data_IF_981194412134
#
_entry.id   IF_981194412134
#
_cell.length_a   1.000
_cell.length_b   1.000
_cell.length_c   1.000
_cell.angle_alpha   90.00
_cell.angle_beta   90.00
_cell.angle_gamma   90.00
#
_symmetry.space_group_name_H-M   'P 1'
#
loop_
_entity.id
_entity.type
_entity.pdbx_description
1 polymer ?
#
# COMPACT_ATOMS: atom_id res chain seq x y z
N UNK A 1 14.09 -19.21 0.32
CA UNK A 1 13.31 -18.50 -0.85
C UNK A 1 13.08 -17.49 -0.36
N UNK A 2 13.41 -16.59 -2.14
CA UNK A 2 13.47 -14.91 -1.72
C UNK A 2 11.90 -14.54 -1.95
N UNK A 3 11.59 -13.90 -1.07
CA UNK A 3 10.07 -13.07 -0.70
C UNK A 3 10.05 -12.31 -2.02
N UNK A 4 8.98 -12.43 -2.34
CA UNK A 4 8.77 -11.12 -3.93
C UNK A 4 7.71 -9.96 -3.09
N UNK A 5 7.61 -8.60 -3.95
CA UNK A 5 7.27 -7.90 -3.19
C UNK A 5 5.81 -7.72 -2.77
N UNK A 6 4.64 -8.62 -3.88
CA UNK A 6 3.61 -8.85 -3.57
C UNK A 6 3.33 -9.28 -2.03
N UNK A 7 4.28 -10.72 -1.99
CA UNK A 7 4.09 -11.30 -0.47
C UNK A 7 4.78 -10.19 0.47
N UNK A 8 5.53 -9.45 0.61
CA UNK A 8 6.08 -8.28 1.41
C UNK A 8 5.06 -7.25 2.07
N UNK A 9 4.21 -6.95 0.40
CA UNK A 9 3.33 -6.03 1.01
C UNK A 9 2.27 -6.86 2.11
N UNK A 10 1.72 -8.31 1.40
CA UNK A 10 0.68 -8.84 2.26
C UNK A 10 1.32 -8.88 3.86
N UNK A 11 2.25 -9.06 4.22
CA UNK A 11 2.70 -8.92 5.49
C UNK A 11 2.80 -7.41 6.03
N UNK A 12 2.90 -6.45 5.01
CA UNK A 12 3.18 -4.98 5.58
C UNK A 12 1.50 -4.56 5.91
N UNK A 13 0.49 -5.38 4.95
CA UNK A 13 -0.86 -5.25 5.93
C UNK A 13 -1.49 -6.04 6.68
N UNK A 14 -1.01 -7.18 6.90
CA UNK A 14 -1.71 -8.03 8.17
C UNK A 14 -0.87 -7.44 9.30
N UNK A 15 0.68 -6.85 9.54
CA UNK A 15 0.70 -6.14 10.59
C UNK A 15 0.45 -4.80 10.76
N UNK A 16 -0.21 -3.93 9.84
CA UNK A 16 -1.01 -2.69 9.92
C UNK A 16 -2.33 -2.87 10.75
N UNK A 17 -2.72 -4.51 9.94
CA UNK A 17 -4.14 -4.93 10.72
C UNK A 17 -4.44 -4.70 12.16
N UNK A 18 -3.36 -6.16 12.23
CA UNK A 18 -2.81 -6.28 13.99
C UNK A 18 -2.73 -4.82 15.22
N UNK A 19 -2.17 -4.10 14.25
CA UNK A 19 -1.60 -2.67 15.04
C UNK A 19 -2.72 -1.99 15.20
N UNK A 20 -3.34 -1.85 14.07
CA UNK A 20 -4.83 -1.14 14.27
C UNK A 20 -5.41 -1.62 15.04
N UNK A 21 -6.56 -2.86 15.44
CA UNK A 21 -6.93 -3.27 15.66
C UNK A 21 -6.00 -3.38 17.38
N UNK A 22 -5.10 -2.58 17.49
CA UNK A 22 -4.47 -2.64 19.11
C UNK A 22 -4.41 -1.17 19.53
N UNK A 23 -4.66 -0.20 18.02
CA UNK A 23 -5.37 1.65 18.60
C UNK A 23 -6.49 1.18 18.83
N UNK A 24 -7.38 0.65 18.53
CA UNK A 24 -9.06 0.69 18.62
C UNK A 24 -9.00 0.09 20.05
N UNK A 25 -8.57 -0.75 20.76
CA UNK A 25 -8.77 -1.45 21.66
C UNK A 25 -7.55 -0.07 22.83
N UNK A 26 -6.53 0.50 22.85
CA UNK A 26 -6.34 1.79 23.74
C UNK A 26 -7.50 2.87 23.19
N UNK A 27 -7.87 3.52 22.19
CA UNK A 27 -8.97 3.69 22.54
C UNK A 27 -10.06 3.73 23.69
N UNK A 28 -10.30 2.28 23.38
CA UNK A 28 -11.32 2.08 24.28
C UNK A 28 -11.08 1.86 26.03
N UNK A 29 -9.94 1.69 26.11
CA UNK A 29 -9.25 1.45 26.84
C UNK A 29 -8.80 2.90 27.72
N UNK A 30 -9.80 3.84 27.57
CA UNK A 30 -9.04 5.13 27.54
C UNK A 30 -7.10 5.76 27.45
N UNK A 31 -6.83 4.87 27.27
CA UNK A 31 -5.39 5.34 27.10
C UNK A 31 -4.49 6.43 26.55
N UNK A 32 -3.97 7.00 26.99
CA UNK A 32 -2.76 8.08 26.26
C UNK A 32 -3.15 8.48 25.55
N UNK A 33 -3.39 9.52 24.90
CA UNK A 33 -3.48 10.08 23.85
C UNK A 33 -2.14 10.28 22.94
N UNK A 34 -1.07 10.42 23.25
CA UNK A 34 0.29 10.50 22.53
C UNK A 34 0.45 9.52 22.16
N UNK A 35 0.28 8.12 22.72
CA UNK A 35 0.92 6.70 22.80
C UNK A 35 -0.20 5.79 21.76
N UNK A 36 -1.36 6.41 21.85
CA UNK A 36 -2.43 6.19 20.12
C UNK A 36 -2.46 7.00 19.28
N UNK A 37 -1.77 7.79 19.32
CA UNK A 37 -1.43 8.90 18.17
C UNK A 37 0.22 7.84 17.50
N UNK A 38 1.26 7.46 18.39
CA UNK A 38 2.28 7.32 17.76
C UNK A 38 2.33 6.13 17.00
N UNK A 39 0.97 4.91 17.48
CA UNK A 39 0.98 3.68 17.77
C UNK A 39 -0.13 3.96 15.51
N UNK A 40 -0.77 4.89 15.84
CA UNK A 40 -1.99 5.16 14.50
C UNK A 40 -0.64 6.01 13.50
N UNK A 41 0.42 6.39 13.71
CA UNK A 41 1.79 7.07 12.63
C UNK A 41 2.08 5.76 12.14
N UNK A 42 2.61 4.44 13.48
CA UNK A 42 3.01 3.08 12.69
C UNK A 42 2.18 2.39 11.72
N UNK A 43 0.82 2.68 12.18
CA UNK A 43 -0.23 1.75 11.25
C UNK A 43 0.04 2.51 9.62
N UNK A 44 -0.05 3.89 10.04
CA UNK A 44 -0.07 4.55 8.57
C UNK A 44 1.46 4.29 7.78
N UNK A 45 2.73 4.12 8.01
CA UNK A 45 3.72 3.60 7.68
C UNK A 45 3.70 2.44 7.23
N UNK A 46 2.70 1.41 8.02
CA UNK A 46 2.88 0.69 7.67
C UNK A 46 1.95 -0.11 6.05
N UNK A 47 1.42 0.77 5.91
CA UNK A 47 -0.12 0.86 4.85
C UNK A 47 0.64 1.69 3.48
N UNK A 48 1.62 2.78 4.24
CA UNK A 48 2.31 3.48 2.83
C UNK A 48 3.39 2.80 2.60
N UNK A 49 4.05 1.47 3.03
CA UNK A 49 5.29 0.66 2.82
C UNK A 49 4.38 -0.16 1.90
N UNK A 50 3.39 -0.74 2.98
CA UNK A 50 2.21 -1.80 1.75
C UNK A 50 2.19 -1.29 0.30
N UNK A 51 1.53 0.01 0.34
CA UNK A 51 1.16 0.15 -0.85
C UNK A 51 2.40 0.36 -2.12
N UNK A 52 3.30 1.52 -1.77
CA UNK A 52 4.86 1.57 -2.63
C UNK A 52 5.21 -0.29 -3.13
N UNK A 53 5.53 -1.40 -2.07
CA UNK A 53 4.94 -2.59 -2.78
C UNK A 53 4.52 -3.21 -3.42
N UNK A 54 3.09 -2.70 -3.53
CA UNK A 54 2.05 -2.75 -4.42
C UNK A 54 2.48 -2.71 -6.11
N UNK A 55 2.22 -0.84 -6.22
CA UNK A 55 2.88 -0.19 -6.67
C UNK A 55 4.18 -0.99 -7.85
N UNK A 56 5.15 -0.99 -7.14
CA UNK A 56 6.58 -1.45 -7.78
C UNK A 56 6.00 -3.05 -8.75
N UNK A 57 5.25 -3.91 -7.75
CA UNK A 57 4.95 -4.82 -8.30
C UNK A 57 4.45 -5.02 -9.26
N UNK A 58 3.38 -3.98 -9.28
CA UNK A 58 2.40 -3.82 -10.83
C UNK A 58 3.22 -2.98 -11.72
N UNK A 59 4.63 -2.04 -11.40
CA UNK A 59 5.28 -1.44 -12.35
C UNK A 59 6.04 -2.43 -13.12
N UNK A 60 6.84 -3.40 -12.50
CA UNK A 60 7.28 -4.36 -13.17
C UNK A 60 6.78 -5.78 -14.09
N UNK A 61 5.43 -5.98 -13.38
CA UNK A 61 4.50 -7.08 -14.09
C UNK A 61 3.63 -6.74 -15.06
N UNK A 62 2.50 -6.28 -14.47
CA UNK A 62 1.59 -5.44 -15.38
C UNK A 62 1.57 -4.58 -16.81
N UNK A 63 2.46 -3.66 -15.86
CA UNK A 63 2.44 -2.16 -16.60
C UNK A 63 3.77 -2.60 -17.57
N UNK A 64 4.71 -3.52 -17.50
CA UNK A 64 6.09 -3.66 -18.51
C UNK A 64 5.24 -4.82 -19.63
N UNK A 65 4.35 -5.86 -19.25
CA UNK A 65 3.74 -6.55 -20.04
C UNK A 65 2.90 -5.91 -21.09
N UNK A 66 2.25 -4.68 -20.03
CA UNK A 66 1.41 -4.02 -21.35
C UNK A 66 2.09 -2.71 -22.35
N UNK A 67 3.57 -2.84 -21.56
CA UNK A 67 4.26 -1.65 -22.82
C UNK A 67 5.06 -2.88 -23.58
N UNK A 68 4.89 -3.73 -23.75
CA UNK A 68 5.07 -4.97 -24.46
C UNK A 68 4.30 -5.23 -25.91
N UNK A 69 2.78 -4.80 -25.71
CA UNK A 69 1.94 -5.40 -26.80
C UNK A 69 2.39 -4.02 -27.36
N UNK A 70 1.61 -4.65 -28.76
CA UNK A 70 1.54 -3.22 -30.13
C UNK A 70 0.28 -2.49 -29.86
N UNK A 71 -0.46 -2.71 -28.91
CA UNK A 71 -1.98 -2.29 -28.75
C UNK A 71 -1.92 -0.56 -27.88
N UNK A 72 -1.58 0.35 -28.66
CA UNK A 72 -1.46 1.95 -28.26
C UNK A 72 -2.83 2.03 -27.12
N UNK A 73 -3.85 1.62 -27.22
CA UNK A 73 -4.93 1.94 -26.59
C UNK A 73 -4.74 1.26 -24.93
N UNK A 74 -4.28 -0.15 -25.05
CA UNK A 74 -3.62 -0.69 -23.79
C UNK A 74 -2.25 0.29 -23.13
N UNK A 75 -1.74 0.96 -23.85
CA UNK A 75 -0.80 1.36 -23.26
C UNK A 75 -0.84 2.31 -22.47
N UNK A 76 -1.92 3.60 -23.21
CA UNK A 76 -2.66 4.22 -22.90
C UNK A 76 -3.47 4.22 -21.55
N UNK A 77 -4.48 3.25 -21.88
CA UNK A 77 -5.53 3.06 -20.03
C UNK A 77 -4.41 2.80 -19.30
N UNK A 78 -3.28 1.73 -19.37
CA UNK A 78 -2.10 1.31 -18.42
C UNK A 78 -1.57 2.76 -17.33
N UNK A 79 -1.41 3.95 -18.53
CA UNK A 79 -1.16 5.45 -17.58
C UNK A 79 -1.94 5.80 -16.90
N UNK A 80 -2.99 5.90 -17.55
CA UNK A 80 -4.55 6.15 -17.03
C UNK A 80 -4.12 5.69 -15.69
N UNK A 81 -4.61 4.59 -15.39
CA UNK A 81 -4.62 3.85 -14.07
C UNK A 81 -3.03 3.99 -13.30
N UNK A 82 -2.63 4.18 -13.47
CA UNK A 82 -1.01 4.67 -12.55
C UNK A 82 -1.38 6.11 -12.46
N UNK A 83 -1.77 6.97 -12.81
CA UNK A 83 -2.18 8.75 -13.02
C UNK A 83 -3.03 8.81 -11.79
N UNK A 84 -4.34 7.89 -12.00
CA UNK A 84 -5.67 7.75 -10.91
C UNK A 84 -4.98 7.61 -9.85
N UNK A 85 -4.34 6.77 -9.57
CA UNK A 85 -3.40 5.96 -8.14
C UNK A 85 -2.75 7.06 -7.30
N UNK A 86 -2.01 7.66 -8.36
CA UNK A 86 -0.95 8.09 -7.82
C UNK A 86 -1.56 10.12 -7.73
N UNK A 87 -2.84 10.21 -8.15
CA UNK A 87 -3.73 11.29 -7.77
C UNK A 87 -4.58 11.09 -6.82
N UNK A 88 -4.76 10.11 -6.07
CA UNK A 88 -5.55 9.86 -4.92
C UNK A 88 -4.45 9.77 -3.43
N UNK A 89 -2.85 8.91 -4.05
CA UNK A 89 -1.89 9.36 -3.06
C UNK A 89 -1.65 10.69 -2.26
N UNK A 90 -1.51 11.82 -3.36
CA UNK A 90 -1.33 13.23 -2.95
C UNK A 90 -2.68 14.15 -2.56
N UNK A 91 -3.85 13.38 -2.33
CA UNK A 91 -4.88 14.04 -2.12
C UNK A 91 -5.06 13.85 -0.51
#
# INVERSE_FOLDING_TARGET
MQMNKREKALIAFKKANSLLSKVVEMMSNNDYCIDIMQQNLAVLGLLKSAHQLLMESHLNICFKKAMQVSSEKRKQEMIEEILKVTKLANK
#
